data_IF_730977957719
#
_entry.id   IF_730977957719
#
_cell.length_a   1.000
_cell.length_b   1.000
_cell.length_c   1.000
_cell.angle_alpha   90.00
_cell.angle_beta   90.00
_cell.angle_gamma   90.00
#
_symmetry.space_group_name_H-M   'P 1'
#
loop_
_entity.id
_entity.type
_entity.pdbx_description
1 polymer ?
#
# COMPACT_ATOMS: atom_id res chain seq x y z
N UNK A 1 11.37 3.94 -8.48
CA UNK A 1 9.69 3.15 -8.67
C UNK A 1 9.91 1.67 -7.88
N UNK A 2 8.66 1.25 -7.08
CA UNK A 2 9.26 0.02 -6.55
C UNK A 2 9.50 -1.09 -7.07
N UNK A 3 9.55 -2.09 -7.00
CA UNK A 3 9.66 -3.12 -8.20
C UNK A 3 9.58 -3.51 -8.94
N UNK A 4 8.38 -3.47 -9.91
CA UNK A 4 7.79 -3.43 -10.76
C UNK A 4 7.62 -2.09 -11.49
N UNK A 5 8.26 -1.28 -10.83
CA UNK A 5 8.05 0.40 -11.67
C UNK A 5 6.70 1.03 -11.70
N UNK A 6 6.20 1.18 -10.54
CA UNK A 6 5.30 1.64 -9.78
C UNK A 6 5.74 2.45 -8.65
N UNK A 7 5.33 3.57 -8.00
CA UNK A 7 4.91 4.11 -7.06
C UNK A 7 3.76 4.30 -5.80
N UNK A 8 3.96 4.13 -4.59
CA UNK A 8 2.80 3.96 -3.41
C UNK A 8 2.41 5.03 -3.47
N UNK A 9 1.55 6.08 -3.58
CA UNK A 9 1.29 7.14 -2.99
C UNK A 9 0.55 7.00 -1.40
N UNK A 10 -0.59 6.60 -1.33
CA UNK A 10 -1.07 6.44 0.25
C UNK A 10 -1.39 4.94 0.49
N UNK A 11 -1.84 5.28 1.45
CA UNK A 11 -2.87 3.85 1.90
C UNK A 11 -3.99 4.46 2.68
N UNK A 12 -5.52 3.98 2.68
CA UNK A 12 -6.77 4.37 2.76
C UNK A 12 -7.64 2.77 3.33
N UNK A 13 -8.03 3.04 4.46
CA UNK A 13 -8.85 2.70 5.20
C UNK A 13 -10.20 3.14 5.24
N UNK A 14 -11.33 2.08 5.28
CA UNK A 14 -12.68 2.63 6.14
C UNK A 14 -12.39 2.30 7.33
N UNK A 15 -12.92 3.31 8.55
CA UNK A 15 -12.92 3.51 9.65
C UNK A 15 -14.87 3.77 10.05
N UNK A 16 -15.34 3.10 10.53
CA UNK A 16 -16.95 3.50 11.11
C UNK A 16 -17.72 4.33 11.28
N UNK A 17 -16.89 5.14 12.02
CA UNK A 17 -16.70 6.38 12.32
C UNK A 17 -16.17 7.76 11.86
N UNK A 18 -15.27 7.64 10.83
CA UNK A 18 -14.47 8.77 10.72
C UNK A 18 -14.78 8.39 8.70
N UNK A 19 -15.49 7.34 8.20
CA UNK A 19 -15.37 7.32 6.98
C UNK A 19 -13.89 6.76 6.74
N UNK A 20 -13.71 7.69 5.70
CA UNK A 20 -11.86 6.98 5.28
C UNK A 20 -10.77 7.62 6.02
N UNK A 21 -9.87 6.88 6.52
CA UNK A 21 -8.25 7.63 7.13
C UNK A 21 -7.71 7.12 5.88
N UNK A 22 -6.74 8.02 5.82
CA UNK A 22 -5.88 8.17 4.38
C UNK A 22 -4.31 8.55 4.70
N UNK A 23 -3.62 7.76 4.42
CA UNK A 23 -1.99 8.05 5.32
C UNK A 23 -1.06 8.17 3.80
N UNK A 24 -0.54 8.94 4.32
CA UNK A 24 0.43 9.37 2.76
C UNK A 24 1.99 8.74 3.27
N UNK A 25 2.37 8.07 1.84
CA UNK A 25 3.22 7.22 1.84
C UNK A 25 4.49 7.65 1.16
N UNK A 26 4.34 7.97 -0.45
CA UNK A 26 5.05 8.83 -1.49
C UNK A 26 6.16 7.49 -1.72
N UNK A 27 5.89 6.16 -1.38
CA UNK A 27 6.84 5.29 -1.65
C UNK A 27 7.29 4.98 -3.13
N UNK A 28 8.71 5.31 -3.67
CA UNK A 28 8.55 5.32 -4.95
C UNK A 28 10.32 4.66 -5.36
N UNK A 29 10.93 3.77 -4.08
CA UNK A 29 12.35 3.43 -4.15
C UNK A 29 12.09 2.32 -3.30
N UNK A 30 12.91 1.25 -3.43
CA UNK A 30 13.53 -0.04 -2.60
C UNK A 30 13.70 0.61 -1.15
N UNK A 31 14.77 1.75 -1.13
CA UNK A 31 15.05 2.75 0.06
C UNK A 31 13.96 3.41 0.64
N UNK A 32 12.85 4.23 -0.09
CA UNK A 32 11.72 4.51 0.75
C UNK A 32 10.97 3.30 1.45
N UNK A 33 11.02 2.08 0.98
CA UNK A 33 10.15 1.21 1.41
C UNK A 33 10.90 0.76 2.76
N UNK A 34 12.08 0.34 2.74
CA UNK A 34 13.15 -0.06 3.61
C UNK A 34 13.19 0.96 5.07
N UNK A 35 12.76 2.17 5.02
CA UNK A 35 13.01 3.53 5.45
C UNK A 35 11.63 3.51 6.51
N UNK A 36 10.19 3.29 5.63
CA UNK A 36 9.34 2.86 6.01
C UNK A 36 8.91 1.86 7.20
N UNK A 37 9.69 0.59 6.92
CA UNK A 37 9.65 -0.46 7.85
C UNK A 37 10.06 -0.08 9.04
N UNK A 38 11.49 0.23 9.07
CA UNK A 38 12.10 0.74 10.17
C UNK A 38 11.40 1.59 11.07
N UNK A 39 11.00 2.48 10.17
CA UNK A 39 10.09 3.57 11.17
C UNK A 39 9.04 2.95 11.98
N UNK A 40 8.32 2.05 10.91
CA UNK A 40 7.23 1.15 11.56
C UNK A 40 7.63 0.30 13.27
N UNK A 41 8.91 -0.22 12.87
CA UNK A 41 9.63 -1.02 13.87
C UNK A 41 9.86 -0.24 15.07
N UNK A 42 10.39 1.33 14.82
CA UNK A 42 11.31 1.97 15.98
C UNK A 42 10.02 3.14 16.52
N UNK A 43 8.54 3.30 15.86
CA UNK A 43 8.15 3.62 16.35
C UNK A 43 6.91 3.07 17.25
N UNK A 44 6.55 1.55 17.35
CA UNK A 44 5.88 0.37 17.35
C UNK A 44 4.62 0.85 17.14
N UNK A 45 4.46 1.67 16.00
CA UNK A 45 3.16 2.31 15.51
C UNK A 45 2.28 0.62 14.84
N UNK A 46 0.85 1.20 15.01
CA UNK A 46 0.19 0.10 14.53
C UNK A 46 -0.09 0.93 13.59
N UNK A 47 -0.15 -0.13 11.99
CA UNK A 47 -0.60 0.07 11.08
C UNK A 47 -2.03 0.65 10.48
N UNK A 48 -2.00 1.11 9.56
CA UNK A 48 -3.84 1.79 9.34
C UNK A 48 -4.53 0.51 8.84
N UNK A 49 -3.72 -0.54 8.22
CA UNK A 49 -4.47 -1.56 8.19
C UNK A 49 -4.61 -2.87 9.24
N UNK A 50 -4.22 -2.43 10.59
CA UNK A 50 -4.77 -3.21 11.40
C UNK A 50 -6.46 -2.82 11.66
N UNK A 51 -6.55 -1.38 11.34
CA UNK A 51 -8.18 -1.05 11.68
C UNK A 51 -9.38 -1.88 10.86
N UNK A 52 -8.97 -2.59 9.71
CA UNK A 52 -9.75 -3.65 8.83
C UNK A 52 -9.10 -4.96 8.85
N UNK A 53 -8.40 -5.70 9.70
CA UNK A 53 -7.99 -6.91 9.59
C UNK A 53 -7.58 -7.46 8.36
N UNK A 54 -6.58 -6.04 8.16
CA UNK A 54 -5.35 -6.48 6.70
C UNK A 54 -5.89 -5.82 5.45
N UNK A 55 -7.52 -5.62 5.02
CA UNK A 55 -8.15 -4.79 4.18
C UNK A 55 -7.73 -3.45 3.91
N UNK A 56 -7.55 -3.01 2.83
CA UNK A 56 -7.15 -1.84 2.68
C UNK A 56 -7.01 -1.25 1.39
N UNK A 57 -6.89 -0.40 0.82
CA UNK A 57 -6.19 0.21 -0.67
C UNK A 57 -5.13 0.88 -1.05
N UNK A 58 -4.59 1.13 -1.79
CA UNK A 58 -3.75 1.82 -2.24
C UNK A 58 -3.88 2.59 -3.66
N UNK A 59 -3.25 4.16 -3.65
CA UNK A 59 -3.31 4.89 -4.78
C UNK A 59 -1.75 4.36 -5.76
N UNK A 60 -1.39 3.43 -6.71
CA UNK A 60 -0.40 3.60 -7.49
C UNK A 60 -0.33 4.75 -8.47
N UNK A 61 1.12 4.99 -8.60
CA UNK A 61 1.45 5.90 -9.86
C UNK A 61 2.21 4.97 -11.09
N UNK A 62 2.17 4.88 -12.18
CA UNK A 62 3.09 4.88 -13.20
C UNK A 62 2.30 4.63 -14.46
N UNK A 63 3.03 4.24 -16.02
CA UNK A 63 2.72 4.29 -16.66
C UNK A 63 1.91 2.66 -17.01
N UNK A 64 0.88 2.49 -17.42
CA UNK A 64 -0.24 1.52 -17.72
C UNK A 64 0.42 0.22 -17.65
N UNK A 65 1.43 0.13 -18.67
CA UNK A 65 2.07 -1.59 -18.58
C UNK A 65 2.97 -1.54 -17.10
N UNK A 66 3.57 -1.12 -16.31
CA UNK A 66 3.34 -1.00 -14.91
C UNK A 66 2.85 -0.97 -13.97
N UNK A 67 1.63 -0.28 -13.95
CA UNK A 67 0.21 -0.67 -13.16
C UNK A 67 -0.16 -2.22 -14.04
N UNK A 68 -0.07 -2.32 -14.77
CA UNK A 68 -0.66 -4.20 -14.81
C UNK A 68 0.09 -4.87 -14.34
N UNK A 69 1.69 -4.62 -15.05
CA UNK A 69 2.45 -5.90 -14.38
C UNK A 69 2.51 -5.83 -12.72
N UNK A 70 2.12 -4.52 -12.21
CA UNK A 70 1.81 -4.56 -10.58
C UNK A 70 0.83 -5.31 -10.00
N UNK A 71 -0.16 -5.29 -10.98
CA UNK A 71 -1.57 -5.73 -10.74
C UNK A 71 -1.55 -7.47 -10.32
N UNK A 72 -0.88 -7.88 -11.51
CA UNK A 72 -0.57 -8.84 -11.85
C UNK A 72 0.53 -9.54 -11.03
N UNK A 73 1.21 -9.18 -10.41
CA UNK A 73 2.05 -9.62 -9.09
C UNK A 73 1.93 -9.76 -8.20
N UNK A 74 1.02 -9.02 -7.73
CA UNK A 74 0.13 -8.80 -6.25
C UNK A 74 -1.18 -9.85 -6.42
N UNK A 75 -1.72 -10.04 -7.72
CA UNK A 75 -2.21 -11.19 -7.69
C UNK A 75 -2.07 -12.72 -7.60
N UNK A 76 -1.18 -12.71 -8.34
CA UNK A 76 -0.19 -14.08 -8.08
C UNK A 76 -0.08 -14.46 -6.43
N UNK A 77 0.94 -13.21 -5.68
CA UNK A 77 0.67 -13.72 -4.40
C UNK A 77 -0.37 -13.57 -3.44
N UNK A 78 -1.38 -13.47 -4.22
CA UNK A 78 -2.35 -13.57 -3.36
C UNK A 78 -2.80 -12.05 -2.68
N UNK A 79 -2.31 -10.89 -2.80
CA UNK A 79 -2.53 -9.74 -2.19
C UNK A 79 -3.86 -8.68 -2.70
N UNK A 80 -4.58 -9.00 -4.05
CA UNK A 80 -5.31 -8.56 -4.51
C UNK A 80 -6.93 -9.08 -3.88
N UNK A 81 -7.79 -8.43 -3.56
CA UNK A 81 -8.97 -8.41 -2.75
C UNK A 81 -9.46 -8.57 -4.33
N UNK A 82 -9.86 -9.87 -4.34
CA UNK A 82 -11.04 -10.50 -5.32
C UNK A 82 -12.63 -9.45 -5.18
N UNK A 83 -12.80 -8.87 -6.24
CA UNK A 83 -14.59 -8.50 -6.17
C UNK A 83 -15.50 -10.39 -5.77
N UNK A 84 -16.37 -10.04 -5.11
CA UNK A 84 -17.26 -10.96 -5.28
C UNK A 84 -18.48 -10.58 -6.39
#
# INVERSE_FOLDING_TARGET
MVTNGVGVVNVIVAHPLYGELVGNLNLNTPDDVDRFLQNVQKMGAALLSELTEGVHLHTLEGVPETIERAKMALAQKGFLLQPN
#
